data_IF_343651472295
#
_entry.id   IF_343651472295
#
_cell.length_a   1.000
_cell.length_b   1.000
_cell.length_c   1.000
_cell.angle_alpha   90.00
_cell.angle_beta   90.00
_cell.angle_gamma   90.00
#
_symmetry.space_group_name_H-M   'P 1'
#
loop_
_entity.id
_entity.type
_entity.pdbx_description
1 polymer ?
#
# COMPACT_ATOMS: atom_id res chain seq x y z
N UNK A 1 -11.78 -7.81 -22.31
CA UNK A 1 -10.83 -6.45 -22.69
C UNK A 1 -10.12 -6.02 -21.29
N UNK A 2 -9.34 -5.45 -21.95
CA UNK A 2 -8.21 -4.18 -21.41
C UNK A 2 -7.57 -4.60 -20.21
N UNK A 3 -6.43 -6.00 -19.69
CA UNK A 3 -5.77 -5.91 -18.62
C UNK A 3 -4.69 -4.88 -18.90
N UNK A 4 -4.21 -4.28 -20.06
CA UNK A 4 -3.27 -3.22 -19.51
C UNK A 4 -3.89 -2.00 -18.59
N UNK A 5 -5.34 -1.86 -18.28
CA UNK A 5 -5.56 -0.76 -17.72
C UNK A 5 -5.75 -0.97 -15.96
N UNK A 6 -5.92 -2.47 -15.79
CA UNK A 6 -5.04 -3.00 -14.15
C UNK A 6 -4.04 -2.74 -13.96
N UNK A 7 -3.09 -3.09 -14.76
CA UNK A 7 -1.43 -2.92 -14.58
C UNK A 7 -1.29 -1.40 -14.52
N UNK A 8 -1.50 -0.17 -15.21
CA UNK A 8 -1.88 0.66 -14.91
C UNK A 8 -1.93 1.25 -13.71
N UNK A 9 -2.93 0.93 -13.51
CA UNK A 9 -3.63 1.45 -12.34
C UNK A 9 -2.73 0.99 -10.90
N UNK A 10 -2.65 -0.26 -11.17
CA UNK A 10 -1.39 -0.35 -9.79
C UNK A 10 0.31 -0.03 -9.61
N UNK A 11 0.42 0.19 -10.89
CA UNK A 11 1.76 1.46 -10.79
C UNK A 11 1.54 2.83 -10.77
N UNK A 12 0.07 3.09 -11.35
CA UNK A 12 -0.40 4.43 -10.54
C UNK A 12 -0.47 4.69 -8.74
N UNK A 13 -1.58 3.54 -8.52
CA UNK A 13 -1.64 3.13 -7.16
C UNK A 13 -0.09 3.04 -6.01
N UNK A 14 0.84 2.54 -6.66
CA UNK A 14 2.04 2.42 -6.42
C UNK A 14 3.11 3.67 -6.02
N UNK A 15 3.23 4.27 -7.35
CA UNK A 15 3.49 5.53 -7.49
C UNK A 15 3.27 6.86 -6.26
N UNK A 16 1.57 6.87 -6.33
CA UNK A 16 1.00 7.64 -5.46
C UNK A 16 1.03 7.42 -4.01
N UNK A 17 1.29 6.09 -3.61
CA UNK A 17 0.79 5.89 -2.13
C UNK A 17 2.63 6.09 -1.88
N UNK A 18 3.77 5.60 -2.87
CA UNK A 18 5.17 5.88 -2.68
C UNK A 18 5.23 7.26 -2.07
N UNK A 19 4.73 8.50 -2.91
CA UNK A 19 4.56 9.70 -3.09
C UNK A 19 4.39 10.70 -1.41
N UNK A 20 2.79 10.11 -1.26
CA UNK A 20 2.34 10.07 -0.19
C UNK A 20 2.90 9.87 0.89
N UNK A 21 3.75 8.77 1.31
CA UNK A 21 4.41 8.11 2.72
C UNK A 21 5.63 9.28 2.38
N UNK A 22 6.44 9.42 1.11
CA UNK A 22 7.67 10.27 1.57
C UNK A 22 7.42 11.75 1.85
N UNK A 23 6.66 12.85 1.08
CA UNK A 23 6.67 14.09 1.30
C UNK A 23 5.18 14.29 2.32
N UNK A 24 4.19 13.53 2.43
CA UNK A 24 2.84 13.85 2.63
C UNK A 24 2.73 13.56 4.25
N UNK A 25 3.01 12.00 4.55
CA UNK A 25 2.83 12.02 5.95
C UNK A 25 4.09 12.30 7.20
N UNK A 26 3.19 12.80 8.00
CA UNK A 26 3.95 13.56 9.19
C UNK A 26 4.20 12.58 10.26
N UNK A 27 4.11 11.39 10.34
CA UNK A 27 4.04 10.43 11.38
C UNK A 27 5.68 10.13 11.62
N UNK A 28 6.07 10.46 12.65
CA UNK A 28 7.57 10.80 13.14
C UNK A 28 7.79 8.57 12.78
N UNK A 29 7.15 7.91 13.23
CA UNK A 29 7.59 6.53 13.51
C UNK A 29 8.10 5.88 11.95
N UNK A 30 6.60 6.78 10.45
CA UNK A 30 6.84 5.92 9.43
C UNK A 30 8.48 6.56 8.99
N UNK A 31 8.57 8.47 9.49
CA UNK A 31 10.12 8.88 9.13
C UNK A 31 10.98 8.13 9.41
N UNK A 32 10.70 7.71 10.36
CA UNK A 32 12.07 7.01 11.52
C UNK A 32 12.63 5.71 10.52
N UNK A 33 11.38 4.71 9.92
CA UNK A 33 11.13 3.44 9.37
C UNK A 33 11.52 3.74 8.08
N UNK A 34 11.26 4.86 7.70
CA UNK A 34 11.51 5.07 5.76
C UNK A 34 11.02 3.71 4.58
N UNK A 35 9.58 4.29 4.85
CA UNK A 35 8.59 3.14 4.32
C UNK A 35 8.99 3.29 2.90
N UNK A 36 9.39 1.87 2.35
CA UNK A 36 9.47 1.87 0.55
C UNK A 36 8.25 1.27 0.42
N UNK A 37 7.94 1.22 -0.57
CA UNK A 37 6.56 0.92 -1.98
C UNK A 37 7.12 -0.09 -2.62
N UNK A 38 7.31 -1.74 -2.30
CA UNK A 38 7.64 -2.79 -2.84
C UNK A 38 6.56 -3.35 -3.39
N UNK A 39 5.72 -3.01 -3.84
CA UNK A 39 4.79 -3.52 -5.16
C UNK A 39 3.15 -3.36 -4.31
N UNK A 40 2.40 -3.39 -5.13
CA UNK A 40 0.53 -3.12 -4.97
C UNK A 40 -0.13 -4.65 -5.61
N UNK A 41 -0.75 -4.91 -5.07
CA UNK A 41 -1.63 -6.08 -5.95
C UNK A 41 -3.65 -5.32 -5.34
N UNK A 42 -4.13 -5.65 -6.59
CA UNK A 42 -5.23 -5.07 -6.70
C UNK A 42 -6.06 -6.15 -6.55
N UNK A 43 -7.00 -6.39 -6.05
CA UNK A 43 -8.28 -7.14 -5.59
C UNK A 43 -9.01 -7.35 -7.09
N UNK A 44 -9.51 -8.18 -7.60
CA UNK A 44 -9.93 -8.50 -8.93
C UNK A 44 -11.26 -7.13 -9.48
N UNK A 45 -11.76 -7.37 -8.47
CA UNK A 45 -12.84 -6.40 -8.25
C UNK A 45 -12.34 -4.76 -8.40
N UNK A 46 -11.26 -4.87 -8.22
CA UNK A 46 -10.65 -3.33 -7.63
C UNK A 46 -11.06 -2.65 -6.51
N UNK A 47 -11.91 -3.54 -5.24
CA UNK A 47 -12.04 -2.59 -4.40
C UNK A 47 -10.94 -2.56 -3.06
N UNK A 48 -9.92 -3.47 -3.33
CA UNK A 48 -9.30 -3.44 -2.41
C UNK A 48 -7.31 -4.41 -2.57
N UNK A 49 -6.82 -2.67 -2.26
CA UNK A 49 -5.65 -3.06 -2.92
C UNK A 49 -4.44 -3.24 -1.51
N UNK A 50 -3.48 -4.23 -1.66
CA UNK A 50 -2.52 -4.37 -0.91
C UNK A 50 -2.01 -4.12 -1.18
N UNK A 51 -0.82 -3.07 -0.33
CA UNK A 51 0.90 -2.63 -0.46
C UNK A 51 1.82 -3.20 0.16
N UNK A 52 2.42 -3.93 -0.15
CA UNK A 52 3.77 -4.39 0.30
C UNK A 52 4.75 -3.19 0.97
N UNK A 53 5.02 -2.79 1.81
CA UNK A 53 5.63 -2.06 2.49
C UNK A 53 7.16 -2.70 3.35
N UNK A 54 8.80 -2.06 2.81
CA UNK A 54 9.44 -2.43 3.42
C UNK A 54 9.89 -1.50 4.61
N UNK A 55 10.16 -1.77 5.55
CA UNK A 55 10.51 -0.88 6.75
C UNK A 55 12.03 -1.02 7.26
N UNK A 56 12.70 -0.01 7.24
CA UNK A 56 14.06 0.04 7.62
C UNK A 56 13.87 0.12 9.06
N UNK A 57 15.14 0.09 9.90
CA UNK A 57 15.32 0.18 11.54
C UNK A 57 15.56 -1.33 12.28
N UNK A 58 14.75 -1.22 13.20
CA UNK A 58 15.17 -2.35 14.25
C UNK A 58 13.29 -2.58 14.43
N UNK A 59 13.47 -3.90 15.63
CA UNK A 59 11.88 -4.27 15.25
C UNK A 59 10.94 -3.33 16.11
N UNK A 60 11.38 -2.39 17.13
CA UNK A 60 10.61 -1.64 17.79
C UNK A 60 10.06 -0.79 16.64
N UNK A 61 11.29 0.14 15.96
CA UNK A 61 10.75 0.86 14.79
C UNK A 61 9.98 0.15 14.00
N UNK A 62 10.10 -0.68 13.62
CA UNK A 62 9.22 -1.67 12.30
C UNK A 62 7.70 -1.75 13.01
N UNK A 63 7.51 -2.01 14.03
CA UNK A 63 6.23 -2.10 14.77
C UNK A 63 5.82 -0.65 15.25
N UNK A 64 6.27 0.22 15.97
CA UNK A 64 5.54 1.42 15.76
C UNK A 64 5.48 1.83 14.44
N UNK A 65 6.01 1.75 13.53
CA UNK A 65 5.54 1.85 12.14
C UNK A 65 4.76 1.61 11.33
N UNK A 66 4.35 0.05 11.55
CA UNK A 66 3.08 -0.59 11.36
C UNK A 66 2.22 0.05 11.71
N UNK A 67 2.06 0.74 13.54
CA UNK A 67 1.02 1.02 14.25
C UNK A 67 0.33 2.49 13.09
N UNK A 68 1.61 3.05 13.31
CA UNK A 68 1.29 4.71 12.66
C UNK A 68 0.96 4.35 10.49
N UNK A 69 1.42 3.09 10.19
CA UNK A 69 0.59 2.79 8.54
C UNK A 69 -0.82 2.45 9.17
N UNK A 70 -1.04 2.04 9.87
CA UNK A 70 -2.78 1.33 10.21
C UNK A 70 -3.77 2.66 10.41
N UNK A 71 -2.62 3.78 11.56
CA UNK A 71 -3.28 4.90 11.68
C UNK A 71 -3.57 5.92 10.87
N UNK A 72 -2.53 6.28 10.08
CA UNK A 72 -2.61 7.32 9.08
C UNK A 72 -3.38 6.41 7.92
N UNK A 73 -3.99 5.14 7.76
CA UNK A 73 -4.52 4.29 6.62
C UNK A 73 -5.43 5.50 6.07
N UNK A 74 -6.08 5.80 6.84
CA UNK A 74 -7.71 7.06 6.24
C UNK A 74 -6.57 8.27 5.67
N UNK A 75 -5.62 8.84 6.22
CA UNK A 75 -5.12 9.93 5.67
C UNK A 75 -4.65 9.49 4.25
N UNK A 76 -4.04 8.29 3.96
CA UNK A 76 -3.07 8.02 2.92
C UNK A 76 -4.26 7.37 1.98
N UNK A 77 -5.50 6.97 1.89
CA UNK A 77 -6.49 6.87 1.21
C UNK A 77 -7.13 7.91 0.81
N UNK A 78 -7.24 9.04 1.96
CA UNK A 78 -8.08 10.30 1.21
C UNK A 78 -7.08 11.50 -0.02
N UNK A 79 -5.70 10.98 0.36
CA UNK A 79 -4.81 11.98 -0.52
C UNK A 79 -4.79 10.88 -1.85
N UNK A 80 -5.09 9.59 -2.14
CA UNK A 80 -5.06 8.76 -3.38
C UNK A 80 -6.15 9.18 -4.05
N UNK A 81 -7.59 8.67 -2.98
CA UNK A 81 -8.83 9.41 -3.58
C UNK A 81 -8.41 10.85 -4.37
N UNK A 82 -7.70 11.80 -4.24
CA UNK A 82 -7.95 13.01 -4.82
C UNK A 82 -6.58 13.10 -6.22
N UNK A 83 -6.06 11.94 -5.99
CA UNK A 83 -4.62 11.84 -7.52
C UNK A 83 -5.52 10.77 -8.35
N UNK A 84 -6.52 9.35 -7.58
CA UNK A 84 -6.86 8.93 -8.73
C UNK A 84 -8.18 8.84 -8.94
N UNK A 85 -8.36 9.34 -10.52
CA UNK A 85 -9.82 9.08 -11.22
C UNK A 85 -10.35 7.70 -11.40
N UNK A 86 -10.99 7.06 -10.29
CA UNK A 86 -11.45 5.98 -10.14
C UNK A 86 -12.70 6.25 -9.30
N UNK A 87 -13.58 5.49 -9.78
CA UNK A 87 -14.98 5.81 -9.85
C UNK A 87 -15.53 5.55 -7.78
N UNK A 88 -14.39 3.92 -7.38
CA UNK A 88 -14.33 3.61 -6.11
C UNK A 88 -13.05 3.80 -5.68
N UNK A 89 -12.56 4.23 -4.45
CA UNK A 89 -11.36 4.04 -4.05
C UNK A 89 -11.01 2.85 -3.15
N UNK A 90 -10.04 2.16 -3.90
CA UNK A 90 -9.86 0.52 -3.37
C UNK A 90 -9.25 0.79 -1.52
N UNK A 91 -9.83 0.00 -0.79
CA UNK A 91 -9.20 0.18 0.64
C UNK A 91 -8.00 -0.66 0.80
N UNK A 92 -7.22 0.48 1.31
CA UNK A 92 -5.54 -0.15 1.42
C UNK A 92 -5.24 -0.73 2.66
N UNK A 93 -4.25 -1.66 2.17
CA UNK A 93 -4.13 -2.52 3.62
C UNK A 93 -2.85 -2.57 3.27
N UNK A 94 -1.80 -2.39 4.46
CA UNK A 94 -0.41 -2.14 4.08
C UNK A 94 -0.07 -3.75 4.94
N UNK A 95 0.91 -4.24 4.43
CA UNK A 95 2.00 -5.56 4.72
C UNK A 95 3.57 -4.79 4.95
N UNK A 96 4.10 -5.36 5.51
CA UNK A 96 5.57 -5.88 5.49
C UNK A 96 6.08 -6.54 4.42
N UNK A 97 6.55 -6.27 3.55
CA UNK A 97 7.70 -7.08 2.82
C UNK A 97 8.77 -7.87 3.23
N UNK A 98 8.75 -9.14 3.12
CA UNK A 98 9.62 -9.72 3.26
C UNK A 98 10.70 -10.11 2.46
N UNK A 99 12.13 -10.04 2.37
CA UNK A 99 13.18 -9.54 2.09
C UNK A 99 12.97 -11.44 0.84
N UNK A 100 12.49 -12.08 0.75
CA UNK A 100 12.25 -13.14 0.05
C UNK A 100 11.27 -13.32 -0.76
N UNK A 101 10.56 -12.27 -0.79
CA UNK A 101 9.56 -11.71 -1.68
C UNK A 101 8.09 -11.97 -0.89
N UNK A 102 7.13 -11.48 -1.13
CA UNK A 102 6.04 -10.71 -0.44
C UNK A 102 4.93 -11.75 -0.89
N UNK A 103 4.16 -12.43 -0.21
CA UNK A 103 2.76 -13.43 -0.25
C UNK A 103 1.71 -11.96 0.29
N UNK A 104 1.44 -11.61 -0.55
CA UNK A 104 -0.37 -11.26 -0.26
C UNK A 104 -1.11 -12.56 -0.44
N UNK A 105 -1.43 -12.74 0.98
CA UNK A 105 -2.91 -13.72 1.11
C UNK A 105 -4.02 -13.48 0.58
N UNK A 106 -4.04 -14.13 -0.70
CA UNK A 106 -5.22 -14.24 -1.48
C UNK A 106 -6.15 -14.18 -0.91
N UNK A 107 -7.24 -13.70 -0.67
CA UNK A 107 -8.85 -13.57 -0.19
C UNK A 107 -9.42 -14.10 -1.39
N UNK A 108 -9.56 -15.46 -1.81
CA UNK A 108 -10.19 -15.98 -2.79
C UNK A 108 -9.47 -16.91 -3.72
N UNK A 109 -8.90 -17.45 -3.49
CA UNK A 109 -8.37 -18.15 -4.31
C UNK A 109 -8.60 -20.06 -4.11
N UNK A 110 -9.85 -20.06 -3.47
CA UNK A 110 -10.40 -21.53 -3.61
C UNK A 110 -11.28 -21.47 -3.95
N UNK A 111 -11.90 -21.54 -5.16
CA UNK A 111 -12.62 -22.10 -6.39
C UNK A 111 -11.65 -23.01 -7.58
N UNK A 112 -12.00 -24.05 -7.33
CA UNK A 112 -11.10 -25.25 -8.21
C UNK A 112 -10.66 -26.59 -7.43
#
# INVERSE_FOLDING_TARGET
MSTHNRSRLVATIAHEVAAILEFEVKDPALRVALPTVMGVRLSPDGEEAVVAVALQGGAADQEKARAALAHDRAFIRARLARRLSVRRIPKLTFVLANPLGYTVPMRGENDG
#
